data_IF_433890249332
#
_entry.id   IF_433890249332
#
_cell.length_a   1.000
_cell.length_b   1.000
_cell.length_c   1.000
_cell.angle_alpha   90.00
_cell.angle_beta   90.00
_cell.angle_gamma   90.00
#
_symmetry.space_group_name_H-M   'P 1'
#
loop_
_entity.id
_entity.type
_entity.pdbx_description
1 polymer ?
#
# COMPACT_ATOMS: atom_id res chain seq x y z
N UNK A 1 -7.63 -17.75 -35.35
CA UNK A 1 -6.78 -16.76 -36.13
C UNK A 1 -6.72 -15.81 -35.52
N UNK A 2 -5.46 -14.88 -35.00
CA UNK A 2 -5.74 -14.01 -34.15
C UNK A 2 -6.15 -12.69 -35.02
N UNK A 3 -6.90 -12.13 -34.35
CA UNK A 3 -7.60 -10.61 -34.48
C UNK A 3 -6.75 -9.56 -34.13
N UNK A 4 -5.93 -9.21 -35.06
CA UNK A 4 -5.18 -7.63 -35.06
C UNK A 4 -5.82 -6.67 -34.83
N UNK A 5 -5.45 -5.38 -34.16
CA UNK A 5 -5.79 -4.37 -33.81
C UNK A 5 -4.91 -3.31 -34.13
N UNK A 6 -5.22 -2.17 -35.29
CA UNK A 6 -4.10 -0.90 -35.49
C UNK A 6 -4.86 -0.05 -35.25
N UNK A 7 -4.29 1.11 -34.70
CA UNK A 7 -3.81 2.60 -34.53
C UNK A 7 -4.26 3.20 -35.73
N UNK A 8 -5.30 3.96 -35.99
CA UNK A 8 -6.23 4.78 -36.53
C UNK A 8 -6.06 6.26 -36.20
N UNK A 9 -5.25 7.09 -36.86
CA UNK A 9 -5.66 8.19 -36.41
C UNK A 9 -6.75 9.42 -37.92
N UNK A 10 -7.73 9.48 -36.98
CA UNK A 10 -8.73 10.67 -38.27
C UNK A 10 -9.22 11.62 -37.50
N UNK A 11 -8.54 12.81 -38.39
CA UNK A 11 -8.73 14.05 -37.90
C UNK A 11 -10.45 14.51 -37.81
N UNK A 12 -10.52 14.97 -36.86
CA UNK A 12 -11.57 15.93 -36.74
C UNK A 12 -12.49 16.63 -37.70
N UNK A 13 -13.36 16.97 -38.30
CA UNK A 13 -13.80 17.56 -39.47
C UNK A 13 -14.55 18.76 -39.04
N UNK A 14 -15.01 18.82 -37.58
CA UNK A 14 -15.89 20.05 -36.78
C UNK A 14 -14.57 21.03 -36.08
N UNK A 15 -13.48 19.75 -35.90
CA UNK A 15 -12.40 20.37 -34.72
C UNK A 15 -11.42 20.22 -35.20
N UNK A 16 -10.48 21.04 -36.23
CA UNK A 16 -9.10 21.26 -36.60
C UNK A 16 -8.17 21.06 -36.26
N UNK A 17 -8.05 21.03 -34.70
CA UNK A 17 -7.30 20.90 -33.39
C UNK A 17 -7.54 19.99 -32.64
N UNK A 18 -8.08 18.67 -32.79
CA UNK A 18 -8.49 17.60 -32.26
C UNK A 18 -7.82 16.27 -33.54
N UNK A 19 -7.00 15.59 -33.11
CA UNK A 19 -6.57 14.34 -33.76
C UNK A 19 -7.36 13.52 -32.66
N UNK A 20 -8.41 12.57 -33.12
CA UNK A 20 -9.06 11.56 -32.80
C UNK A 20 -8.20 9.90 -32.82
N UNK A 21 -7.80 9.43 -31.87
CA UNK A 21 -6.86 8.18 -32.51
C UNK A 21 -8.31 6.81 -32.00
N UNK A 22 -8.22 5.88 -32.95
CA UNK A 22 -9.31 4.91 -32.42
C UNK A 22 -8.78 3.58 -33.14
N UNK A 23 -9.13 2.71 -32.68
CA UNK A 23 -8.76 1.09 -33.29
C UNK A 23 -9.78 0.71 -34.48
N UNK A 24 -8.81 0.20 -35.44
CA UNK A 24 -9.47 -0.51 -36.46
C UNK A 24 -9.36 -1.79 -36.31
N UNK A 25 -10.25 -2.69 -36.67
CA UNK A 25 -10.24 -4.39 -37.01
C UNK A 25 -10.29 -4.46 -38.13
N UNK A 26 -8.81 -5.01 -39.25
CA UNK A 26 -8.97 -5.49 -40.59
C UNK A 26 -8.77 -6.85 -41.04
N UNK A 27 -9.07 -7.25 -41.97
CA UNK A 27 -9.41 -8.38 -43.07
C UNK A 27 -7.64 -9.32 -42.51
N UNK A 28 -7.88 -10.22 -42.20
CA UNK A 28 -6.31 -10.63 -42.13
C UNK A 28 -5.15 -10.65 -43.05
N UNK A 29 -5.72 -10.38 -44.24
CA UNK A 29 -4.45 -10.02 -45.46
C UNK A 29 -4.04 -8.68 -45.28
N UNK A 30 -5.01 -7.96 -45.18
CA UNK A 30 -4.69 -6.34 -44.73
C UNK A 30 -3.58 -6.32 -43.40
N UNK A 31 -3.80 -6.84 -42.07
CA UNK A 31 -3.35 -6.71 -41.39
C UNK A 31 -1.67 -7.56 -41.50
N UNK A 32 -1.57 -8.61 -42.12
CA UNK A 32 -0.25 -8.63 -42.94
C UNK A 32 0.58 -8.03 -43.36
N UNK A 33 -0.27 -7.55 -44.21
CA UNK A 33 0.57 -6.40 -44.91
C UNK A 33 1.27 -5.18 -43.89
N UNK A 34 -0.22 -4.83 -43.42
CA UNK A 34 0.19 -3.41 -42.55
C UNK A 34 1.40 -3.23 -41.44
N UNK A 35 1.44 -4.98 -40.62
CA UNK A 35 2.59 -5.40 -39.97
C UNK A 35 4.04 -5.58 -40.45
N UNK A 36 4.24 -5.66 -41.85
CA UNK A 36 5.06 -6.05 -42.57
C UNK A 36 6.04 -4.58 -43.00
N UNK A 37 4.80 -3.50 -43.01
CA UNK A 37 5.33 -1.90 -43.44
C UNK A 37 5.37 -1.06 -42.10
N UNK A 38 5.54 -2.00 -40.81
CA UNK A 38 5.47 -1.44 -39.66
C UNK A 38 5.21 -0.42 -38.96
N UNK A 39 3.65 -0.56 -39.52
CA UNK A 39 2.50 0.12 -38.85
C UNK A 39 2.34 -0.39 -37.21
N UNK A 40 2.26 0.49 -36.46
CA UNK A 40 2.15 -0.02 -34.78
C UNK A 40 0.93 -0.47 -34.77
N UNK A 41 1.06 -1.90 -34.03
CA UNK A 41 -0.14 -2.21 -33.22
C UNK A 41 -0.28 -1.58 -32.00
N UNK A 42 -2.00 -1.67 -31.63
CA UNK A 42 -2.85 -1.21 -30.89
C UNK A 42 -2.05 -1.77 -29.51
N UNK A 43 -1.23 -2.23 -28.79
CA UNK A 43 -1.30 -3.45 -27.57
C UNK A 43 -2.25 -2.76 -26.54
N UNK A 44 -2.11 -3.67 -25.76
CA UNK A 44 -3.51 -3.50 -24.67
C UNK A 44 -2.59 -2.62 -23.71
N UNK A 45 -3.73 -1.49 -23.19
CA UNK A 45 -3.22 -0.58 -22.61
C UNK A 45 -3.32 -1.42 -21.03
N UNK A 46 -2.34 -1.76 -20.39
CA UNK A 46 -2.24 -2.40 -19.13
C UNK A 46 -2.27 -0.91 -18.32
N UNK A 47 -3.32 -0.63 -17.62
CA UNK A 47 -3.60 0.24 -16.59
C UNK A 47 -2.85 -0.62 -15.45
N UNK A 48 -1.63 -0.66 -15.12
CA UNK A 48 -1.18 -0.88 -14.14
C UNK A 48 -1.99 -0.30 -12.69
N UNK A 49 -2.60 -1.59 -12.03
CA UNK A 49 -2.89 -0.89 -10.76
C UNK A 49 -2.03 -1.00 -9.69
N UNK A 50 -1.37 0.09 -9.39
CA UNK A 50 -0.13 0.01 -8.34
C UNK A 50 -0.96 0.02 -7.17
N UNK A 51 -0.85 -1.62 -6.08
CA UNK A 51 -1.05 -1.77 -5.07
C UNK A 51 -0.93 -0.93 -4.30
N UNK A 52 -1.52 0.08 -3.98
CA UNK A 52 -0.84 1.08 -2.61
C UNK A 52 -1.03 0.13 -0.84
N UNK A 53 -0.50 0.35 -0.49
CA UNK A 53 0.29 -0.15 1.17
C UNK A 53 -0.97 0.52 1.92
N UNK A 54 -1.90 0.07 2.87
CA UNK A 54 -2.48 0.81 3.92
C UNK A 54 -2.13 1.99 4.40
N UNK A 55 -2.51 2.89 4.02
CA UNK A 55 -2.52 4.37 4.59
C UNK A 55 -2.98 4.75 6.18
N UNK A 56 -2.48 4.86 7.29
CA UNK A 56 -2.98 4.69 8.79
C UNK A 56 -3.10 6.28 8.83
N UNK A 57 -4.02 7.04 8.34
CA UNK A 57 -4.36 8.64 8.99
C UNK A 57 -4.99 8.39 10.31
N UNK A 58 -3.93 9.27 11.23
CA UNK A 58 -4.59 10.12 12.69
C UNK A 58 -4.48 11.16 12.54
N UNK A 59 -5.67 11.92 12.99
CA UNK A 59 -5.81 13.05 13.12
C UNK A 59 -5.92 13.46 14.70
N UNK A 60 -5.35 14.45 14.77
CA UNK A 60 -5.45 14.99 16.22
C UNK A 60 -6.03 16.26 16.08
N UNK A 61 -6.71 17.01 17.37
CA UNK A 61 -7.44 18.48 17.27
C UNK A 61 -6.72 19.21 17.76
N UNK A 62 -5.64 19.25 17.39
CA UNK A 62 -4.45 20.47 17.37
C UNK A 62 -4.13 20.71 16.01
N UNK A 63 -3.98 22.38 15.85
CA UNK A 63 -3.63 23.16 14.79
C UNK A 63 -2.03 22.79 14.29
N UNK A 64 -1.70 21.77 14.99
CA UNK A 64 -0.06 22.02 14.71
C UNK A 64 0.22 20.71 13.84
N UNK A 65 2.34 20.58 12.89
CA UNK A 65 2.43 19.71 12.56
C UNK A 65 3.03 18.42 13.32
N UNK A 66 2.59 17.49 12.69
CA UNK A 66 3.28 16.20 13.34
C UNK A 66 4.65 16.59 14.46
N UNK A 67 5.38 16.75 13.44
CA UNK A 67 7.02 17.56 14.34
C UNK A 67 6.68 18.08 15.67
N UNK A 68 5.44 18.64 15.45
CA UNK A 68 5.19 19.91 16.96
C UNK A 68 4.15 19.17 17.99
N UNK A 69 3.69 17.68 17.43
CA UNK A 69 2.77 17.09 18.75
C UNK A 69 3.64 16.76 20.09
N UNK A 70 3.30 17.30 21.18
CA UNK A 70 3.70 16.56 22.50
C UNK A 70 3.79 14.85 22.47
N UNK A 71 3.55 13.94 22.13
CA UNK A 71 3.06 12.68 22.09
C UNK A 71 4.27 12.06 21.08
N UNK A 72 4.64 11.12 22.06
CA UNK A 72 5.66 10.16 21.42
C UNK A 72 4.97 9.28 20.60
N UNK A 73 5.61 9.00 19.30
CA UNK A 73 4.65 7.90 18.39
C UNK A 73 6.34 6.96 18.13
N UNK A 74 6.13 6.06 18.61
CA UNK A 74 6.90 4.92 17.60
C UNK A 74 6.43 3.46 16.67
N UNK A 75 6.90 3.33 15.49
CA UNK A 75 6.00 2.54 14.67
C UNK A 75 7.17 1.35 14.55
N UNK A 76 6.94 0.26 14.68
CA UNK A 76 7.41 -1.04 14.17
C UNK A 76 7.68 -1.31 13.16
N UNK A 77 8.66 -1.98 12.64
CA UNK A 77 8.71 -2.07 11.34
C UNK A 77 8.12 -3.61 11.17
N UNK A 78 7.71 -3.88 10.11
CA UNK A 78 7.17 -5.45 9.67
C UNK A 78 7.93 -6.48 9.96
N UNK A 79 9.65 -6.16 9.46
CA UNK A 79 10.79 -7.40 9.55
C UNK A 79 11.20 -7.37 10.77
N UNK A 80 11.24 -6.37 11.61
CA UNK A 80 11.32 -6.37 13.32
C UNK A 80 10.37 -7.08 13.79
N UNK A 81 8.74 -6.73 13.49
CA UNK A 81 7.85 -7.93 14.25
C UNK A 81 7.80 -9.44 13.52
N UNK A 82 8.13 -9.51 12.67
CA UNK A 82 7.86 -11.00 11.72
C UNK A 82 9.37 -11.90 12.50
N UNK A 83 10.42 -11.04 13.04
CA UNK A 83 11.57 -11.85 13.42
C UNK A 83 10.95 -11.68 15.03
N UNK A 84 10.33 -11.35 15.82
CA UNK A 84 9.99 -11.53 16.92
C UNK A 84 8.66 -12.57 17.21
N UNK A 85 8.32 -12.46 16.09
CA UNK A 85 6.92 -13.51 16.19
C UNK A 85 7.26 -14.88 15.50
N UNK A 86 8.35 -15.06 15.00
CA UNK A 86 9.57 -16.26 14.68
C UNK A 86 10.28 -17.09 15.95
N UNK A 87 10.79 -15.81 16.93
CA UNK A 87 10.92 -16.57 17.98
C UNK A 87 10.10 -16.90 19.40
N UNK A 88 8.61 -15.74 19.25
CA UNK A 88 8.02 -16.55 19.95
C UNK A 88 6.29 -15.78 19.23
N UNK A 89 6.15 -16.43 18.82
CA UNK A 89 4.89 -15.95 18.16
C UNK A 89 3.57 -16.04 18.81
N UNK A 90 3.12 -15.07 18.94
CA UNK A 90 1.52 -14.83 19.78
C UNK A 90 1.93 -14.13 21.01
N UNK A 91 2.95 -13.71 21.31
CA UNK A 91 3.37 -13.01 22.36
C UNK A 91 4.11 -11.79 22.20
N UNK A 92 3.18 -10.71 22.11
CA UNK A 92 3.19 -9.23 22.16
C UNK A 92 4.61 -8.62 22.93
N UNK A 93 4.77 -9.59 23.89
CA UNK A 93 5.53 -8.98 25.28
C UNK A 93 7.08 -8.90 25.00
N UNK A 94 7.42 -9.71 24.11
CA UNK A 94 8.64 -9.64 23.45
C UNK A 94 9.31 -8.25 22.88
N UNK A 95 8.26 -7.90 22.13
CA UNK A 95 8.28 -7.01 21.53
C UNK A 95 8.32 -5.52 22.43
N UNK A 96 7.30 -5.60 22.91
CA UNK A 96 6.41 -4.34 23.84
C UNK A 96 8.44 -3.98 25.07
N UNK A 97 8.70 -5.43 25.13
CA UNK A 97 9.77 -5.80 26.18
C UNK A 97 11.26 -4.33 26.04
N UNK A 98 11.18 -5.08 24.83
CA UNK A 98 12.28 -4.32 23.82
C UNK A 98 12.34 -2.75 23.12
N UNK A 99 10.76 -2.42 23.84
CA UNK A 99 10.27 -1.03 23.20
C UNK A 99 10.62 0.13 24.45
N UNK A 100 11.59 0.98 24.31
CA UNK A 100 11.86 1.91 24.88
C UNK A 100 11.08 2.84 25.80
N UNK A 101 11.24 2.90 27.12
CA UNK A 101 9.70 3.39 27.95
C UNK A 101 8.59 2.34 28.10
N UNK A 102 8.79 1.19 28.18
CA UNK A 102 8.09 0.50 28.51
C UNK A 102 8.31 -0.72 29.25
N UNK A 103 7.48 -1.22 30.09
CA UNK A 103 7.88 -2.15 30.76
C UNK A 103 6.53 -3.39 31.23
N UNK A 104 7.46 -4.56 30.73
CA UNK A 104 6.10 -5.48 30.95
C UNK A 104 6.27 -6.29 32.36
N UNK A 105 5.35 -6.49 33.05
CA UNK A 105 5.04 -7.22 34.37
C UNK A 105 4.38 -8.45 34.00
N UNK A 106 4.87 -9.53 34.05
CA UNK A 106 3.95 -10.89 34.27
C UNK A 106 3.34 -10.80 35.54
N UNK A 107 2.14 -10.89 35.44
CA UNK A 107 1.00 -11.06 36.87
C UNK A 107 0.14 -12.32 37.09
N UNK A 108 0.79 -13.24 36.44
CA UNK A 108 0.61 -15.23 36.06
C UNK A 108 1.48 -15.75 35.33
N UNK A 109 2.37 -17.06 35.97
CA UNK A 109 2.75 -17.42 34.74
C UNK A 109 1.74 -18.68 34.17
N UNK A 110 0.31 -18.98 34.44
CA UNK A 110 -0.56 -19.69 34.25
C UNK A 110 -1.34 -19.44 33.42
N UNK A 111 -1.81 -18.11 33.65
CA UNK A 111 -3.00 -17.32 32.81
C UNK A 111 -2.53 -16.68 31.62
N UNK A 112 -0.93 -16.87 31.30
CA UNK A 112 -0.31 -15.94 30.19
C UNK A 112 -1.04 -13.95 30.79
N UNK A 113 -1.15 -13.74 31.63
CA UNK A 113 -1.27 -12.01 32.02
C UNK A 113 -0.20 -11.39 32.49
N UNK A 114 -0.27 -10.03 31.87
CA UNK A 114 0.42 -9.23 31.87
C UNK A 114 -0.06 -7.91 32.44
N UNK A 115 0.70 -7.13 32.85
CA UNK A 115 0.59 -5.56 33.47
C UNK A 115 1.52 -4.53 32.52
N UNK A 116 1.32 -4.00 31.85
CA UNK A 116 1.90 -3.23 30.74
C UNK A 116 1.67 -1.76 31.65
N UNK A 117 3.03 -0.90 31.67
CA UNK A 117 3.33 0.05 32.00
C UNK A 117 3.89 1.08 30.85
N UNK A 118 3.41 2.18 30.42
CA UNK A 118 4.39 3.21 29.71
C UNK A 118 4.94 4.64 30.54
N UNK A 119 5.86 4.66 30.25
CA UNK A 119 6.93 5.63 30.72
C UNK A 119 6.43 6.26 33.04
N UNK A 120 6.85 4.78 33.02
CA UNK A 120 6.37 4.52 34.72
C UNK A 120 4.81 4.86 35.21
N UNK A 121 3.82 5.44 34.36
CA UNK A 121 2.61 5.20 34.48
C UNK A 121 1.89 3.69 35.09
N UNK A 122 1.27 3.90 35.73
CA UNK A 122 0.66 2.85 36.31
C UNK A 122 -0.76 1.60 35.07
N UNK A 123 -0.93 0.69 34.60
CA UNK A 123 -1.10 -0.13 33.40
C UNK A 123 -2.65 0.37 33.21
N UNK A 124 -3.72 1.26 34.40
CA UNK A 124 -4.90 1.62 34.32
C UNK A 124 -5.12 2.87 33.20
N UNK A 125 -3.48 3.44 33.13
CA UNK A 125 -3.52 4.93 31.90
C UNK A 125 -2.90 3.68 30.98
N UNK A 126 -2.68 2.69 30.55
CA UNK A 126 -2.44 1.63 28.99
C UNK A 126 -3.84 1.61 28.32
N UNK A 127 -3.99 2.02 27.10
CA UNK A 127 -4.84 1.16 25.79
C UNK A 127 -4.24 0.27 25.31
N UNK A 128 -4.61 -0.68 25.24
CA UNK A 128 -4.63 -1.78 24.06
C UNK A 128 -5.62 -1.56 23.06
N UNK A 129 -5.52 -1.25 21.46
CA UNK A 129 -6.43 -1.25 21.10
C UNK A 129 -6.10 -3.08 19.99
N UNK A 130 -7.37 -3.52 19.57
CA UNK A 130 -7.94 -4.88 19.01
C UNK A 130 -8.22 -4.51 17.72
#
# INVERSE_FOLDING_TARGET
>A
MATSLFLATTRDIHNRKKNVVSTINLSGWVSILLVLLGFPQAGPIFAQQEIVEEIVVKSTRNRRSFEGQPTRVEVLGGEEINEKANMKPGDIRMLLNETTGIQVQQTSPTSFNSSIRIQGLDGKYTQLLR
#
